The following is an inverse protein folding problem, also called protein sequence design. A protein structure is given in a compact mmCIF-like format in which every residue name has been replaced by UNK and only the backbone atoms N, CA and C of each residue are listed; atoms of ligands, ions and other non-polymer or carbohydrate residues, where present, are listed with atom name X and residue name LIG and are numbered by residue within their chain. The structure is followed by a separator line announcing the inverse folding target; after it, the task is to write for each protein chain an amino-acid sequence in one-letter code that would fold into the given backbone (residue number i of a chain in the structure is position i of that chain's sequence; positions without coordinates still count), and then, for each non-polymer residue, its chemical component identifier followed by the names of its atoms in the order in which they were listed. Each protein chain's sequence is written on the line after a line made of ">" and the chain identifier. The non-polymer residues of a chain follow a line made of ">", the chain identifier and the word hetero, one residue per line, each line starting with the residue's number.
data_IF_852124783433
#
_entry.id   IF_852124783433
#
_cell.length_a   1.000
_cell.length_b   1.000
_cell.length_c   1.000
_cell.angle_alpha   90.00
_cell.angle_beta   90.00
_cell.angle_gamma   90.00
#
_symmetry.space_group_name_H-M   'P 1'
#
loop_
_entity.id
_entity.type
_entity.pdbx_description
1 polymer ?
#
# COMPACT_ATOMS: atom_id res chain seq x y z
N UNK A 1 10.43 29.63 -39.39
CA UNK A 1 9.12 29.32 -38.61
C UNK A 1 8.99 28.19 -37.80
N UNK A 2 9.35 27.18 -38.42
CA UNK A 2 8.78 25.96 -37.99
C UNK A 2 9.77 25.57 -36.43
N UNK A 3 11.05 25.78 -36.49
CA UNK A 3 11.81 25.57 -35.08
C UNK A 3 11.56 26.25 -33.74
N UNK A 4 10.44 27.91 -33.98
CA UNK A 4 10.23 28.36 -33.10
C UNK A 4 8.65 27.60 -32.62
N UNK A 5 7.92 27.27 -33.81
CA UNK A 5 6.45 26.61 -33.42
C UNK A 5 7.21 25.17 -32.29
N UNK A 6 7.84 24.63 -32.95
CA UNK A 6 8.79 23.21 -31.99
C UNK A 6 8.97 23.65 -30.71
N UNK A 7 9.79 24.75 -30.53
CA UNK A 7 10.56 25.27 -29.36
C UNK A 7 9.02 25.51 -28.55
N UNK A 8 8.19 26.45 -29.04
CA UNK A 8 7.26 26.62 -27.95
C UNK A 8 6.07 25.19 -27.37
N UNK A 9 6.30 24.45 -28.37
CA UNK A 9 5.17 22.94 -27.81
C UNK A 9 6.29 22.30 -27.17
N UNK A 10 7.41 21.93 -27.27
CA UNK A 10 7.97 21.41 -25.85
C UNK A 10 8.17 22.15 -24.81
N UNK A 11 8.34 23.54 -24.93
CA UNK A 11 8.31 24.54 -23.57
C UNK A 11 6.84 24.36 -22.73
N UNK A 12 5.55 24.38 -23.52
CA UNK A 12 4.44 24.38 -23.27
C UNK A 12 4.25 23.09 -22.37
N UNK A 13 4.76 21.77 -23.34
CA UNK A 13 4.56 20.11 -22.54
C UNK A 13 5.24 20.60 -21.15
N UNK A 14 6.45 20.67 -21.07
CA UNK A 14 7.41 20.83 -20.16
C UNK A 14 6.53 21.18 -18.71
N UNK A 15 6.03 22.69 -19.00
CA UNK A 15 5.64 23.65 -18.08
C UNK A 15 3.87 22.80 -17.54
N UNK A 16 3.73 22.22 -18.73
CA UNK A 16 1.79 21.47 -17.97
C UNK A 16 2.24 20.22 -17.32
N UNK A 17 3.64 19.85 -17.96
CA UNK A 17 4.16 18.54 -16.84
C UNK A 17 4.44 18.90 -15.43
N UNK A 18 5.14 20.06 -15.42
CA UNK A 18 5.34 20.43 -14.15
C UNK A 18 4.31 20.99 -13.12
N UNK A 19 3.41 21.62 -13.85
CA UNK A 19 2.00 21.92 -13.35
C UNK A 19 1.34 21.06 -12.99
N UNK A 20 0.89 19.87 -13.68
CA UNK A 20 0.49 18.78 -13.29
C UNK A 20 0.77 17.72 -12.31
N UNK A 21 2.20 17.54 -12.48
CA UNK A 21 2.89 16.30 -12.12
C UNK A 21 3.16 17.04 -10.44
N UNK A 22 3.35 17.83 -9.92
CA UNK A 22 3.74 18.33 -8.97
C UNK A 22 2.85 18.23 -7.64
N UNK A 23 1.71 18.89 -8.09
CA UNK A 23 0.42 18.79 -7.43
C UNK A 23 0.20 17.56 -7.40
N UNK A 24 0.38 16.72 -7.94
CA UNK A 24 -0.69 15.12 -8.28
C UNK A 24 0.67 14.12 -6.96
N UNK A 25 1.64 14.78 -7.41
CA UNK A 25 3.36 14.03 -6.06
C UNK A 25 2.76 14.34 -4.84
N UNK A 26 2.46 15.97 -4.31
CA UNK A 26 2.05 16.54 -3.19
C UNK A 26 0.93 16.15 -2.61
N UNK A 27 -0.48 15.52 -3.32
CA UNK A 27 -1.46 15.07 -2.95
C UNK A 27 -1.51 13.77 -2.71
N UNK A 28 -0.12 13.13 -3.72
CA UNK A 28 0.61 11.50 -2.95
C UNK A 28 0.88 11.33 -1.59
N UNK A 29 1.77 12.28 -1.78
CA UNK A 29 2.40 12.42 -0.39
C UNK A 29 1.76 12.79 0.82
N UNK A 30 0.90 14.25 0.95
CA UNK A 30 -0.25 14.53 1.60
C UNK A 30 -1.11 13.23 2.20
N UNK A 31 -1.38 12.24 1.07
CA UNK A 31 -2.26 11.00 1.25
C UNK A 31 -1.44 9.98 2.62
N UNK A 32 0.05 9.71 2.21
CA UNK A 32 0.34 8.95 2.32
C UNK A 32 0.81 9.59 4.17
N UNK A 33 1.45 10.47 4.50
CA UNK A 33 1.14 11.49 5.93
C UNK A 33 -0.02 11.19 6.32
N UNK A 34 -1.25 11.61 5.86
CA UNK A 34 -2.38 11.62 7.19
C UNK A 34 -2.97 10.28 6.90
N UNK A 35 -2.83 9.43 6.47
CA UNK A 35 -2.33 8.24 6.18
C UNK A 35 -1.83 7.41 7.61
N UNK A 36 -0.75 7.83 7.96
CA UNK A 36 0.70 7.36 9.11
C UNK A 36 -0.19 7.86 9.82
N UNK A 37 -0.17 8.98 10.19
CA UNK A 37 -0.93 10.08 11.27
C UNK A 37 -2.42 9.38 11.42
N UNK A 38 -2.93 8.40 11.07
CA UNK A 38 -4.15 7.86 11.48
C UNK A 38 -5.02 8.83 11.39
N UNK A 39 -5.41 9.98 10.59
CA UNK A 39 -5.89 10.89 10.53
C UNK A 39 -7.16 10.80 9.60
N UNK A 40 -6.74 9.97 9.00
CA UNK A 40 -8.06 9.44 7.66
C UNK A 40 -8.79 7.82 9.17
N UNK A 41 -10.30 7.90 9.21
CA UNK A 41 -10.45 6.76 9.66
C UNK A 41 -10.08 5.49 9.27
N UNK A 42 -9.71 4.52 9.95
CA UNK A 42 -9.53 3.03 9.82
C UNK A 42 -10.54 2.58 9.68
N UNK A 43 -10.94 1.71 8.23
CA UNK A 43 -11.65 0.82 8.08
C UNK A 43 -11.54 -0.51 8.81
N UNK A 44 -10.69 -1.05 9.14
CA UNK A 44 -10.48 -1.95 10.12
C UNK A 44 -8.84 -2.55 10.53
N UNK A 45 -9.04 -3.18 11.60
CA UNK A 45 -7.87 -3.83 12.42
C UNK A 45 -7.72 -4.87 12.87
N UNK A 46 -6.51 -5.41 12.38
CA UNK A 46 -5.81 -7.26 12.40
C UNK A 46 -4.41 -7.11 13.25
N UNK A 47 -4.45 -8.70 13.48
CA UNK A 47 -3.00 -8.74 13.86
C UNK A 47 -2.28 -9.59 12.36
N UNK A 48 -1.68 -9.35 12.09
CA UNK A 48 -0.07 -9.94 10.98
C UNK A 48 -0.05 -11.07 11.32
N UNK A 49 -0.32 -12.27 10.66
CA UNK A 49 0.53 -13.56 10.72
C UNK A 49 1.44 -14.09 9.35
N UNK A 50 2.49 -14.04 9.48
CA UNK A 50 3.19 -14.13 8.53
C UNK A 50 3.92 -15.60 8.43
N UNK A 51 3.44 -16.12 7.03
CA UNK A 51 3.89 -17.54 6.84
C UNK A 51 4.82 -17.47 5.73
N UNK A 52 5.36 -18.91 5.59
CA UNK A 52 6.28 -19.52 6.36
C UNK A 52 7.50 -18.88 7.57
N UNK A 53 7.35 -17.30 7.34
CA UNK A 53 8.87 -16.80 8.09
C UNK A 53 8.42 -16.06 8.80
N UNK A 54 8.49 -16.05 10.25
CA UNK A 54 8.07 -15.50 11.27
C UNK A 54 8.28 -13.34 10.92
N UNK A 55 9.53 -13.31 10.47
CA UNK A 55 9.54 -11.92 10.02
C UNK A 55 9.77 -11.70 8.44
N UNK A 56 9.66 -10.87 8.18
CA UNK A 56 9.69 -9.94 6.94
C UNK A 56 10.39 -8.83 6.69
N UNK A 57 12.11 -8.94 6.19
CA UNK A 57 12.66 -7.80 6.17
C UNK A 57 12.88 -7.25 4.91
N UNK A 58 12.11 -7.85 4.15
CA UNK A 58 12.09 -7.39 2.36
C UNK A 58 10.92 -6.78 2.16
N UNK A 59 10.31 -5.92 1.93
CA UNK A 59 9.34 -5.36 1.29
C UNK A 59 9.00 -6.67 0.18
N UNK A 60 7.33 -6.81 -0.41
CA UNK A 60 7.12 -7.91 -1.59
C UNK A 60 7.00 -6.49 -2.43
N UNK A 61 7.17 -6.82 -3.75
CA UNK A 61 7.26 -6.18 -5.20
C UNK A 61 5.41 -6.47 -5.35
N UNK A 62 5.04 -7.66 -4.98
CA UNK A 62 3.34 -7.77 -5.42
C UNK A 62 2.79 -8.26 -4.53
N UNK A 63 1.74 -8.60 -4.40
CA UNK A 63 0.65 -9.12 -3.62
C UNK A 63 -0.41 -9.55 -4.32
N UNK A 64 -1.54 -11.20 -3.86
CA UNK A 64 -2.63 -11.19 -4.36
C UNK A 64 -3.14 -11.89 -2.81
N UNK A 65 -4.49 -11.71 -3.11
CA UNK A 65 -5.58 -11.87 -2.61
C UNK A 65 -5.89 -13.38 -3.08
N UNK A 66 -5.93 -14.37 -1.72
CA UNK A 66 -6.93 -15.35 -2.08
C UNK A 66 -8.27 -15.90 -2.18
N UNK A 67 -8.74 -16.93 -2.09
CA UNK A 67 -9.99 -17.26 -1.60
C UNK A 67 -10.93 -16.43 -0.53
N UNK A 68 -10.10 -16.59 0.39
CA UNK A 68 -10.18 -15.58 1.64
C UNK A 68 -9.77 -14.14 1.39
N UNK A 69 -10.52 -12.96 1.53
CA UNK A 69 -10.42 -11.89 2.18
C UNK A 69 -10.16 -11.46 2.91
N UNK A 70 -9.04 -12.72 4.14
CA UNK A 70 -8.21 -12.51 4.87
C UNK A 70 -6.80 -13.14 4.66
N UNK A 71 -6.60 -13.87 3.74
CA UNK A 71 -5.09 -13.78 3.24
C UNK A 71 -4.50 -13.19 1.79
N UNK A 72 -3.54 -13.02 2.39
CA UNK A 72 -2.51 -12.06 0.55
C UNK A 72 -1.27 -12.75 0.39
N UNK A 73 -0.99 -13.64 -0.65
CA UNK A 73 0.20 -14.15 -1.16
C UNK A 73 1.18 -13.11 -1.53
N UNK A 74 2.29 -13.13 -1.16
CA UNK A 74 3.39 -11.92 -1.07
C UNK A 74 4.52 -12.68 -2.00
N UNK A 75 4.85 -11.53 -2.64
CA UNK A 75 5.67 -11.89 -4.20
C UNK A 75 6.47 -11.03 -4.61
N UNK A 76 7.79 -11.69 -4.61
CA UNK A 76 9.20 -10.71 -5.08
C UNK A 76 9.29 -10.91 -6.28
N UNK A 77 9.38 -10.06 -7.36
CA UNK A 77 9.09 -10.45 -8.44
C UNK A 77 7.93 -11.23 -9.34
N UNK A 78 8.05 -12.96 -9.45
CA UNK A 78 7.61 -14.11 -10.17
C UNK A 78 7.58 -14.95 -8.38
N UNK A 79 8.48 -14.90 -7.72
CA UNK A 79 8.58 -15.94 -6.41
C UNK A 79 7.70 -15.09 -5.17
N UNK A 80 6.73 -16.54 -4.99
CA UNK A 80 6.26 -16.13 -3.79
C UNK A 80 7.34 -16.26 -2.55
N UNK A 81 7.00 -15.42 -1.58
CA UNK A 81 8.26 -14.94 -0.74
C UNK A 81 7.57 -15.38 0.89
N UNK A 82 5.91 -15.55 0.78
CA UNK A 82 4.90 -15.97 1.95
C UNK A 82 3.44 -15.43 1.71
N UNK A 83 3.14 -15.39 3.04
CA UNK A 83 2.10 -15.03 3.00
C UNK A 83 1.50 -14.49 4.51
N UNK A 84 0.67 -13.09 3.90
CA UNK A 84 0.43 -11.89 5.31
C UNK A 84 -1.28 -12.63 5.58
N UNK A 85 -1.38 -13.23 6.57
CA UNK A 85 -2.70 -13.51 7.14
C UNK A 85 -3.65 -12.67 7.95
N UNK A 86 -4.60 -12.32 7.58
CA UNK A 86 -4.71 -11.02 8.57
C UNK A 86 -5.91 -11.41 9.50
N UNK A 87 -5.52 -11.64 10.68
CA UNK A 87 -6.60 -11.91 11.35
C UNK A 87 -7.37 -10.84 12.86
N UNK A 88 -8.36 -11.01 12.70
CA UNK A 88 -9.52 -10.31 13.47
C UNK A 88 -9.00 -9.96 14.74
N UNK A 89 -9.00 -8.64 15.22
CA UNK A 89 -9.21 -8.73 16.61
C UNK A 89 -10.71 -8.87 17.42
N UNK A 90 -11.69 -8.61 16.82
CA UNK A 90 -13.07 -8.37 17.22
C UNK A 90 -14.14 -9.16 16.00
N UNK A 91 -15.12 -9.18 16.51
CA UNK A 91 -16.25 -10.16 15.73
C UNK A 91 -17.20 -9.05 15.12
N UNK A 92 -16.44 -7.50 14.43
CA UNK A 92 -17.47 -6.90 13.30
C UNK A 92 -17.22 -6.90 11.90
N UNK A 93 -18.13 -7.89 11.53
CA UNK A 93 -19.04 -7.64 10.12
C UNK A 93 -17.96 -7.09 8.99
N UNK A 94 -17.29 -8.46 8.55
CA UNK A 94 -16.61 -8.26 6.57
C UNK A 94 -15.76 -7.86 6.45
N UNK A 95 -15.00 -9.19 6.41
CA UNK A 95 -14.03 -9.37 5.30
C UNK A 95 -12.31 -8.48 5.68
N UNK A 96 -11.41 -8.73 5.23
CA UNK A 96 -10.21 -7.81 5.58
C UNK A 96 -9.68 -6.78 4.34
N UNK A 97 -9.74 -7.47 2.97
CA UNK A 97 -9.94 -6.95 1.59
C UNK A 97 -10.71 -6.93 0.73
N UNK A 98 -11.00 -4.91 -0.08
CA UNK A 98 -12.32 -5.32 -0.51
C UNK A 98 -11.95 -6.08 -1.73
N UNK A 99 -11.28 -7.20 -2.23
CA UNK A 99 -11.20 -7.94 -3.49
C UNK A 99 -10.41 -9.31 -3.10
N UNK A 100 -10.75 -9.86 -4.48
CA UNK A 100 -10.91 -11.54 -3.79
C UNK A 100 -10.39 -11.84 -5.16
N UNK A 101 -9.09 -13.06 -5.10
CA UNK A 101 -8.52 -13.86 -6.22
C UNK A 101 -7.65 -12.46 -6.90
N UNK A 102 -7.55 -10.96 -6.72
CA UNK A 102 -6.92 -10.48 -7.43
C UNK A 102 -5.58 -10.07 -7.17
N UNK A 103 -5.11 -9.78 -8.20
CA UNK A 103 -3.83 -9.11 -8.05
C UNK A 103 -3.19 -7.64 -7.84
N UNK A 104 -2.45 -7.54 -6.78
CA UNK A 104 -2.13 -5.99 -6.65
C UNK A 104 -0.18 -5.85 -6.62
N UNK A 105 -0.20 -4.69 -6.98
CA UNK A 105 1.30 -4.18 -6.98
C UNK A 105 1.65 -3.28 -5.20
N UNK A 106 2.58 -3.29 -4.55
CA UNK A 106 3.22 -2.43 -4.02
C UNK A 106 3.78 -1.42 -4.79
N UNK A 107 3.08 -0.45 -4.91
CA UNK A 107 3.69 0.50 -5.56
C UNK A 107 4.72 1.64 -5.05
N UNK A 108 4.08 1.98 -3.44
CA UNK A 108 4.87 2.75 -2.35
C UNK A 108 4.87 2.42 -1.15
N UNK A 109 6.19 2.42 -0.44
CA UNK A 109 5.62 1.68 1.14
C UNK A 109 6.91 2.59 2.14
N UNK A 110 6.67 2.35 2.72
CA UNK A 110 8.04 2.83 4.03
C UNK A 110 8.26 1.41 4.70
N UNK A 111 9.26 1.16 5.30
CA UNK A 111 9.38 0.34 6.11
C UNK A 111 10.67 0.81 7.42
N UNK A 112 10.43 0.90 8.45
CA UNK A 112 11.13 1.29 9.72
C UNK A 112 12.07 0.19 10.66
N UNK A 113 11.43 -1.00 10.33
CA UNK A 113 11.60 -2.09 11.07
C UNK A 113 11.04 -3.41 10.41
N UNK A 114 11.77 -4.20 10.63
CA UNK A 114 11.28 -5.67 9.73
C UNK A 114 9.71 -5.84 10.15
N UNK A 115 9.13 -6.30 9.26
CA UNK A 115 7.67 -6.51 9.74
C UNK A 115 7.62 -7.95 10.50
N UNK A 116 7.18 -8.42 12.03
CA UNK A 116 7.15 -9.85 12.41
C UNK A 116 5.56 -9.71 12.75
N UNK A 117 5.82 -11.26 12.68
CA UNK A 117 4.07 -11.87 13.07
C UNK A 117 3.45 -11.52 14.51
N UNK A 118 2.70 -11.23 14.66
CA UNK A 118 1.30 -10.35 15.62
C UNK A 118 1.54 -9.04 16.11
N UNK A 119 2.41 -8.46 14.84
CA UNK A 119 2.00 -7.03 14.80
C UNK A 119 -0.02 -6.32 14.39
N UNK A 120 0.32 -5.19 14.81
CA UNK A 120 -0.92 -4.57 14.66
C UNK A 120 -1.03 -4.33 12.99
N UNK A 121 -2.38 -4.21 12.31
CA UNK A 121 -2.25 -3.74 11.02
C UNK A 121 -3.48 -3.17 10.85
N UNK A 122 -3.49 -1.91 10.67
CA UNK A 122 -4.37 -0.95 10.39
C UNK A 122 -4.74 -0.98 8.53
N UNK A 123 -5.82 -1.25 8.20
CA UNK A 123 -6.01 -1.50 6.80
C UNK A 123 -7.22 -0.01 6.49
N UNK A 124 -6.58 1.33 5.74
CA UNK A 124 -7.55 2.21 5.06
C UNK A 124 -7.65 2.39 3.47
N UNK A 125 -8.68 2.42 3.44
CA UNK A 125 -9.18 2.90 2.16
C UNK A 125 -8.82 3.91 1.41
N UNK A 126 -7.49 4.48 0.53
CA UNK A 126 -6.93 5.68 0.05
C UNK A 126 -8.06 5.82 -1.34
N UNK A 127 -9.72 6.73 -1.98
CA UNK A 127 -10.03 6.07 -2.83
C UNK A 127 -10.38 5.36 -3.63
N UNK A 128 -9.36 4.34 -4.50
CA UNK A 128 -9.86 3.40 -5.07
C UNK A 128 -9.17 2.60 -4.28
N UNK A 129 -7.64 2.32 -4.05
CA UNK A 129 -6.66 1.67 -3.29
C UNK A 129 -6.85 1.25 -2.37
N UNK A 130 -5.76 0.28 -1.25
CA UNK A 130 -5.51 -0.01 0.06
C UNK A 130 -4.17 0.60 0.62
N UNK A 131 -4.21 0.72 1.86
CA UNK A 131 -3.14 1.26 2.57
C UNK A 131 -2.92 0.41 3.74
N UNK A 132 -2.10 -0.87 3.73
CA UNK A 132 -1.88 -1.47 5.10
C UNK A 132 -1.20 -0.81 5.70
N UNK A 133 -0.81 -0.37 6.99
CA UNK A 133 -0.39 0.44 7.88
C UNK A 133 -0.15 -0.15 9.41
N UNK A 134 0.88 -0.67 9.56
CA UNK A 134 1.61 -1.88 10.47
C UNK A 134 1.96 -0.69 11.38
N UNK A 135 1.88 -1.41 13.11
CA UNK A 135 2.55 -1.37 14.27
C UNK A 135 2.76 -2.17 14.95
N UNK A 136 4.00 -2.33 15.70
CA UNK A 136 4.73 -2.51 16.44
C UNK A 136 3.24 -3.49 17.90
N UNK A 137 3.90 -4.01 18.86
CA UNK A 137 2.95 -4.60 19.97
C UNK A 137 2.76 -3.66 21.14
N UNK A 138 3.92 -2.48 20.82
CA UNK A 138 3.64 -1.29 21.60
C UNK A 138 2.64 -0.09 20.90
N UNK A 139 2.45 -0.31 19.83
CA UNK A 139 1.30 0.83 18.61
C UNK A 139 2.37 1.30 18.37
N UNK A 140 3.82 1.58 18.23
CA UNK A 140 4.52 2.29 17.28
C UNK A 140 4.27 2.36 15.73
N UNK A 141 4.49 3.06 15.21
CA UNK A 141 4.42 2.93 13.70
C UNK A 141 5.61 2.16 13.18
N UNK A 142 5.94 0.88 12.48
CA UNK A 142 6.63 0.23 11.94
C UNK A 142 7.12 0.65 10.33
N UNK A 143 5.51 0.74 9.41
CA UNK A 143 5.74 1.23 8.01
C UNK A 143 4.35 1.24 7.26
N UNK A 144 4.19 1.08 6.38
CA UNK A 144 3.05 1.13 5.27
C UNK A 144 2.95 0.23 4.25
N UNK A 145 2.25 0.01 3.25
CA UNK A 145 2.48 -0.55 2.33
C UNK A 145 1.20 -0.15 1.06
N UNK A 146 1.50 0.73 0.27
CA UNK A 146 0.26 1.53 -0.49
C UNK A 146 -0.07 0.53 -1.91
N UNK A 147 -0.82 -0.46 -1.65
CA UNK A 147 -1.44 -1.62 -2.81
C UNK A 147 -2.10 -0.87 -4.36
N UNK A 148 -1.66 -0.81 -5.18
CA UNK A 148 -2.49 -0.59 -6.53
C UNK A 148 -2.95 -2.71 -6.69
N UNK A 149 -4.44 -2.24 -6.70
CA UNK A 149 -5.30 -3.56 -7.24
C UNK A 149 -5.11 -3.79 -9.06
N UNK A 150 -4.70 -4.48 -9.26
CA UNK A 150 -5.12 -4.93 -11.12
C UNK A 150 -6.74 -5.84 -11.34
N UNK A 151 -7.52 -4.72 -11.09
CA UNK A 151 -9.08 -4.97 -11.17
C UNK A 151 -9.27 -4.68 -12.44
#
# INVERSE_FOLDING_TARGET
>A
MAERIIAFMVVAVLIASVLFRVPIELARRLMDALTVQGAIKTDRVFVAQLNPQPELTTVPTAVSTGKSRSSVSLYQGERRVGELVLVERAPAGRDAFPYLETRGRVERYELRKPLSSGMTVKVYRGMVNNYLVFYDSEGNYVGYWFIIWET
#
